data_IF_199921049912
#
_entry.id   IF_199921049912
#
_cell.length_a   1.000
_cell.length_b   1.000
_cell.length_c   1.000
_cell.angle_alpha   90.00
_cell.angle_beta   90.00
_cell.angle_gamma   90.00
#
_symmetry.space_group_name_H-M   'P 1'
#
loop_
_entity.id
_entity.type
_entity.pdbx_description
1 polymer ?
#
# COMPACT_ATOMS: atom_id res chain seq x y z
N UNK A 1 2.68 21.20 -2.64
CA UNK A 1 3.66 20.02 -3.38
C UNK A 1 2.72 19.56 -4.67
N UNK A 2 2.94 19.90 -5.71
CA UNK A 2 1.76 18.89 -7.05
C UNK A 2 2.78 17.95 -7.16
N UNK A 3 2.34 16.43 -6.29
CA UNK A 3 3.12 15.14 -6.37
C UNK A 3 2.27 14.47 -8.27
N UNK A 4 2.95 14.03 -8.93
CA UNK A 4 2.67 13.58 -10.20
C UNK A 4 2.44 11.71 -10.16
N UNK A 5 1.49 11.41 -9.45
CA UNK A 5 1.82 9.86 -8.69
C UNK A 5 1.26 8.96 -10.38
N UNK A 6 2.21 7.97 -10.12
CA UNK A 6 1.80 7.01 -11.02
C UNK A 6 0.41 6.14 -10.68
N UNK A 7 -0.11 5.56 -11.98
CA UNK A 7 -1.43 4.93 -11.32
C UNK A 7 -0.81 3.80 -11.12
N UNK A 8 -2.04 3.23 -9.99
CA UNK A 8 -2.00 1.96 -9.46
C UNK A 8 -1.73 1.30 -10.48
N UNK A 9 -1.44 -0.21 -10.40
CA UNK A 9 -1.63 -1.39 -11.53
C UNK A 9 -2.51 -2.02 -11.10
N UNK A 10 -3.73 -2.32 -11.67
CA UNK A 10 -4.42 -3.74 -11.27
C UNK A 10 -4.04 -5.10 -11.14
N UNK A 11 -3.62 -5.32 -10.10
CA UNK A 11 -3.29 -6.87 -9.53
C UNK A 11 -4.22 -7.71 -9.31
N UNK A 12 -4.21 -9.20 -10.13
CA UNK A 12 -5.40 -10.38 -9.66
C UNK A 12 -5.39 -10.81 -8.89
N UNK A 13 -4.20 -10.84 -7.97
CA UNK A 13 -3.64 -11.63 -7.03
C UNK A 13 -2.81 -10.93 -5.93
N UNK A 14 -3.10 -11.47 -4.66
CA UNK A 14 -2.17 -10.70 -3.42
C UNK A 14 -0.73 -10.81 -3.64
N UNK A 15 -0.39 -12.26 -4.68
CA UNK A 15 1.41 -12.77 -5.04
C UNK A 15 1.31 -11.38 -5.83
N UNK A 16 0.70 -11.51 -6.73
CA UNK A 16 1.26 -10.67 -7.78
C UNK A 16 1.80 -9.44 -7.26
N UNK A 17 0.64 -8.35 -6.72
CA UNK A 17 0.81 -7.11 -5.61
C UNK A 17 1.81 -7.43 -4.89
N UNK A 18 2.45 -8.50 -3.99
CA UNK A 18 3.54 -8.67 -3.36
C UNK A 18 5.31 -8.42 -4.29
N UNK A 19 4.86 -9.22 -4.90
CA UNK A 19 6.19 -9.30 -6.25
C UNK A 19 6.51 -7.75 -6.80
N UNK A 20 5.48 -6.99 -7.39
CA UNK A 20 5.21 -5.60 -7.70
C UNK A 20 5.76 -4.98 -6.69
N UNK A 21 5.47 -5.13 -5.64
CA UNK A 21 5.88 -4.03 -4.31
C UNK A 21 7.01 -4.30 -3.76
N UNK A 22 8.04 -5.40 -4.19
CA UNK A 22 9.12 -5.55 -3.47
C UNK A 22 9.84 -5.40 -4.39
N UNK A 23 9.69 -4.88 -5.66
CA UNK A 23 10.46 -4.51 -6.37
C UNK A 23 10.09 -2.88 -7.01
N UNK A 24 9.29 -2.66 -6.67
CA UNK A 24 9.23 -0.97 -7.11
C UNK A 24 8.82 0.31 -5.51
N UNK A 25 9.10 1.36 -6.04
CA UNK A 25 8.86 2.11 -5.36
C UNK A 25 7.76 2.56 -4.70
N UNK A 26 7.10 2.63 -3.93
CA UNK A 26 5.98 2.58 -3.37
C UNK A 26 5.64 4.26 -3.04
N UNK A 27 6.19 5.14 -3.21
CA UNK A 27 6.87 6.79 -3.30
C UNK A 27 6.10 7.45 -4.68
N UNK A 28 6.37 6.12 -5.53
CA UNK A 28 5.94 7.09 -7.15
C UNK A 28 4.45 6.72 -6.90
N UNK A 29 3.52 6.02 -6.50
CA UNK A 29 2.50 5.73 -6.72
C UNK A 29 1.59 6.00 -5.56
N UNK A 30 1.91 6.54 -4.38
CA UNK A 30 0.96 6.88 -3.18
C UNK A 30 1.15 8.11 -3.01
N UNK A 31 0.51 8.89 -2.18
CA UNK A 31 0.39 10.39 -1.91
C UNK A 31 0.25 10.32 -0.42
N UNK A 32 2.03 10.14 -0.50
CA UNK A 32 2.61 10.37 1.19
C UNK A 32 2.18 11.16 1.92
N UNK A 33 1.78 12.36 1.33
CA UNK A 33 1.18 13.83 1.75
C UNK A 33 -0.20 14.04 2.36
N UNK A 34 -1.19 13.01 1.96
CA UNK A 34 -2.17 13.18 2.26
C UNK A 34 -2.23 10.67 3.36
N UNK A 35 -0.90 10.71 3.91
CA UNK A 35 -0.87 9.78 4.91
C UNK A 35 -1.26 10.18 6.39
N UNK A 36 -2.44 9.41 7.28
CA UNK A 36 -2.72 9.82 8.67
C UNK A 36 -2.53 8.31 9.49
N UNK A 37 -1.30 9.04 10.48
CA UNK A 37 -1.32 8.04 11.48
C UNK A 37 -2.54 7.74 11.85
N UNK A 38 -3.28 6.38 11.86
CA UNK A 38 -4.38 6.05 12.40
C UNK A 38 -4.20 4.86 13.77
N UNK A 39 -4.85 4.34 14.45
CA UNK A 39 -4.71 3.73 15.48
C UNK A 39 -6.12 2.53 15.07
N UNK A 40 -5.48 1.29 15.28
CA UNK A 40 -6.60 0.49 14.82
C UNK A 40 -7.42 -0.37 16.40
N UNK A 41 -7.57 0.41 16.97
CA UNK A 41 -8.20 -0.10 18.06
C UNK A 41 -9.13 -1.53 18.53
N UNK A 42 -10.02 -2.03 17.20
CA UNK A 42 -10.80 -2.80 17.19
C UNK A 42 -10.07 -4.26 16.18
N UNK A 43 -9.27 -3.98 15.81
CA UNK A 43 -8.06 -5.07 14.75
C UNK A 43 -7.90 -6.11 15.86
N UNK A 44 -8.63 -7.18 15.33
CA UNK A 44 -8.92 -8.21 16.20
C UNK A 44 -7.36 -8.86 15.28
N UNK A 45 -6.67 -9.62 16.18
CA UNK A 45 -5.41 -10.44 15.78
C UNK A 45 -6.23 -11.92 15.86
N UNK A 46 -6.20 -12.14 13.92
CA UNK A 46 -5.93 -13.23 13.83
C UNK A 46 -4.88 -14.03 13.73
N UNK A 47 -4.12 -14.62 14.27
CA UNK A 47 -3.16 -15.38 14.49
C UNK A 47 -3.52 -16.67 13.64
N UNK A 48 -2.89 -16.15 12.34
CA UNK A 48 -3.43 -18.02 11.61
C UNK A 48 -1.80 -18.51 11.82
N UNK A 49 -2.22 -19.88 12.53
CA UNK A 49 -1.54 -20.94 13.41
C UNK A 49 -1.03 -22.17 12.16
#
# INVERSE_FOLDING_TARGET
>A
MSIKLKPIPQFKSEQEESDFWMTHDTTEYLDWSKAKRLVFPNLKATLHK
#
